data_IF_357652846577
#
_entry.id   IF_357652846577
#
_cell.length_a   1.000
_cell.length_b   1.000
_cell.length_c   1.000
_cell.angle_alpha   90.00
_cell.angle_beta   90.00
_cell.angle_gamma   90.00
#
_symmetry.space_group_name_H-M   'P 1'
#
loop_
_entity.id
_entity.type
_entity.pdbx_description
1 polymer ?
#
# COMPACT_ATOMS: atom_id res chain seq x y z
N UNK A 1 6.72 -21.73 49.06
CA UNK A 1 6.22 -21.94 48.48
C UNK A 1 5.43 -21.11 47.46
N UNK A 2 5.18 -19.72 48.29
CA UNK A 2 4.43 -18.45 47.33
C UNK A 2 5.58 -17.85 46.74
N UNK A 3 7.06 -17.75 47.14
CA UNK A 3 8.04 -17.55 46.25
C UNK A 3 8.47 -18.39 44.82
N UNK A 4 8.36 -19.83 44.68
CA UNK A 4 8.60 -20.77 43.96
C UNK A 4 7.47 -20.70 42.81
N UNK A 5 6.36 -19.93 43.15
CA UNK A 5 4.95 -20.06 42.09
C UNK A 5 5.31 -18.81 41.61
N UNK A 6 5.98 -17.50 42.40
CA UNK A 6 5.58 -16.29 41.45
C UNK A 6 7.13 -16.42 40.80
N UNK A 7 8.23 -17.31 40.78
CA UNK A 7 8.99 -17.33 39.71
C UNK A 7 8.79 -18.27 38.51
N UNK A 8 7.78 -19.15 38.76
CA UNK A 8 7.25 -20.17 37.82
C UNK A 8 6.56 -19.17 36.65
N UNK A 9 5.41 -18.47 37.58
CA UNK A 9 4.35 -17.18 36.35
C UNK A 9 5.35 -16.17 35.66
N UNK A 10 7.16 -16.17 36.15
CA UNK A 10 7.52 -14.82 35.66
C UNK A 10 8.34 -16.01 34.24
N UNK A 11 8.44 -17.09 34.29
CA UNK A 11 9.19 -17.61 33.56
C UNK A 11 8.35 -17.85 32.37
N UNK A 12 7.23 -18.39 33.09
CA UNK A 12 6.09 -18.56 31.84
C UNK A 12 5.90 -17.41 31.01
N UNK A 13 5.63 -16.46 31.69
CA UNK A 13 5.27 -14.79 31.04
C UNK A 13 6.09 -14.47 30.44
N UNK A 14 7.78 -14.52 30.69
CA UNK A 14 8.95 -14.13 29.83
C UNK A 14 8.94 -15.42 28.31
N UNK A 15 8.24 -16.30 28.78
CA UNK A 15 8.42 -17.85 27.47
C UNK A 15 7.23 -17.25 26.55
N UNK A 16 5.92 -17.25 26.46
CA UNK A 16 5.05 -16.80 26.22
C UNK A 16 5.56 -14.90 25.26
N UNK A 17 6.43 -14.85 25.92
CA UNK A 17 6.57 -13.43 25.16
C UNK A 17 7.59 -13.52 23.87
N UNK A 18 8.25 -14.55 24.41
CA UNK A 18 9.35 -15.01 23.13
C UNK A 18 8.27 -15.60 22.08
N UNK A 19 7.60 -16.12 22.50
CA UNK A 19 6.70 -16.80 21.11
C UNK A 19 6.03 -15.94 20.07
N UNK A 20 5.76 -14.44 20.83
CA UNK A 20 4.99 -13.82 20.31
C UNK A 20 5.76 -13.51 18.92
N UNK A 21 7.08 -13.76 17.91
CA UNK A 21 7.03 -13.19 17.17
C UNK A 21 6.61 -12.52 16.30
N UNK A 22 6.48 -10.97 15.95
CA UNK A 22 5.29 -10.64 15.19
C UNK A 22 6.38 -11.17 13.73
N UNK A 23 5.09 -11.62 12.85
CA UNK A 23 5.29 -11.76 11.75
C UNK A 23 5.64 -10.66 11.15
N UNK A 24 6.64 -9.98 10.45
CA UNK A 24 6.86 -9.40 10.03
C UNK A 24 5.88 -9.42 8.39
N UNK A 25 5.20 -8.40 8.30
CA UNK A 25 4.50 -8.14 7.31
C UNK A 25 5.40 -7.67 5.90
N UNK A 26 5.56 -7.82 4.96
CA UNK A 26 6.10 -7.11 3.62
C UNK A 26 5.20 -6.18 3.26
N UNK A 27 5.44 -5.04 3.12
CA UNK A 27 4.22 -3.75 3.08
C UNK A 27 5.16 -3.50 1.71
N UNK A 28 4.14 -3.18 0.63
CA UNK A 28 4.41 -2.53 -0.54
C UNK A 28 4.09 -0.78 -0.91
N UNK A 29 3.37 -0.74 -0.06
CA UNK A 29 2.95 0.95 0.29
C UNK A 29 1.83 1.02 1.15
N UNK A 30 1.44 2.42 1.05
CA UNK A 30 0.67 2.95 2.27
C UNK A 30 -1.21 3.25 1.96
N UNK A 31 -1.41 3.07 2.32
CA UNK A 31 -3.15 3.44 2.40
C UNK A 31 -3.64 4.51 2.57
N UNK A 32 -4.09 5.66 2.03
CA UNK A 32 -4.46 7.04 2.45
C UNK A 32 -6.11 7.17 2.04
N UNK A 33 -6.66 8.18 2.44
CA UNK A 33 -7.89 8.71 2.09
C UNK A 33 -8.22 10.20 2.38
N UNK A 34 -8.87 10.21 1.26
CA UNK A 34 -9.00 12.45 1.21
C UNK A 34 -10.41 12.34 0.68
N UNK A 35 -10.93 13.29 1.44
CA UNK A 35 -12.63 13.94 1.27
C UNK A 35 -12.53 14.60 0.09
N UNK A 36 -12.74 14.28 -0.84
CA UNK A 36 -13.14 14.72 -2.32
C UNK A 36 -14.30 15.40 -2.62
N UNK A 37 -14.00 17.31 -2.37
CA UNK A 37 -15.29 18.18 -2.39
C UNK A 37 -15.77 18.26 -3.14
N UNK A 38 -15.33 18.20 -4.77
CA UNK A 38 -15.76 17.83 -6.40
C UNK A 38 -17.10 16.47 -5.90
N UNK A 39 -16.58 15.45 -5.35
CA UNK A 39 -17.21 14.22 -5.52
C UNK A 39 -18.42 14.60 -3.97
N UNK A 40 -18.08 15.35 -3.13
CA UNK A 40 -18.40 15.13 -1.66
C UNK A 40 -18.41 13.61 -1.06
N UNK A 41 -17.86 13.18 -1.00
CA UNK A 41 -17.41 11.78 -0.59
C UNK A 41 -15.52 11.32 -0.11
N UNK A 42 -15.54 10.70 0.87
CA UNK A 42 -13.78 10.32 0.70
C UNK A 42 -13.96 9.13 0.21
N UNK A 43 -12.67 9.26 -0.54
CA UNK A 43 -11.56 8.34 -1.66
C UNK A 43 -10.47 8.02 -1.00
N UNK A 44 -10.68 6.43 -0.96
CA UNK A 44 -9.19 5.91 -1.05
C UNK A 44 -8.23 5.94 -1.96
N UNK A 45 -6.90 5.81 -1.75
CA UNK A 45 -6.10 5.80 -2.57
C UNK A 45 -4.63 5.04 -2.08
N UNK A 46 -4.12 4.56 -2.44
CA UNK A 46 -2.60 3.91 -2.53
C UNK A 46 -1.37 4.69 -2.98
N UNK A 47 -0.21 4.52 -1.86
CA UNK A 47 1.08 5.03 -2.44
C UNK A 47 2.48 4.68 -1.88
N UNK A 48 3.18 4.12 -3.68
CA UNK A 48 4.07 3.52 -3.15
C UNK A 48 5.29 4.64 -3.14
N UNK A 49 6.16 5.03 -2.35
CA UNK A 49 7.51 5.60 -2.88
C UNK A 49 8.99 4.53 -2.64
N UNK A 50 9.42 5.25 -3.81
CA UNK A 50 10.24 3.82 -3.71
C UNK A 50 11.24 4.35 -3.00
N UNK A 51 12.76 3.55 -2.36
CA UNK A 51 12.92 3.60 -1.15
C UNK A 51 14.79 4.46 -2.00
N UNK A 52 15.08 5.36 -1.38
CA UNK A 52 16.45 6.36 -1.26
C UNK A 52 17.89 5.25 -1.49
N UNK A 53 18.51 5.09 -2.07
CA UNK A 53 19.69 4.48 -2.06
C UNK A 53 20.74 5.03 -0.89
N UNK A 54 21.28 4.45 -0.59
CA UNK A 54 22.47 4.68 0.56
C UNK A 54 23.13 5.68 -0.66
N UNK A 55 23.80 6.88 -0.47
CA UNK A 55 24.23 7.89 -1.13
C UNK A 55 23.74 8.84 -2.24
N UNK A 56 22.42 8.36 -2.59
CA UNK A 56 21.42 9.41 -3.54
C UNK A 56 21.13 10.12 -2.88
N UNK A 57 20.78 11.41 -3.57
CA UNK A 57 20.78 12.36 -3.01
C UNK A 57 19.10 12.40 -2.65
N UNK A 58 18.08 13.17 -2.31
CA UNK A 58 16.50 13.28 -1.84
C UNK A 58 16.29 14.18 -3.53
N UNK A 59 15.97 13.28 -4.83
CA UNK A 59 15.64 13.60 -5.30
C UNK A 59 14.10 13.65 -5.83
N UNK A 60 13.71 14.73 -6.89
CA UNK A 60 11.91 14.94 -6.86
C UNK A 60 11.94 13.33 -7.91
N UNK A 61 11.17 12.35 -7.64
CA UNK A 61 10.55 11.19 -8.49
C UNK A 61 9.33 12.01 -9.09
N UNK A 62 9.37 11.47 -10.40
CA UNK A 62 8.02 11.33 -10.99
C UNK A 62 7.07 11.19 -10.52
N UNK A 63 5.78 11.15 -10.64
CA UNK A 63 4.37 10.07 -10.15
C UNK A 63 3.95 9.85 -11.30
N UNK A 64 3.66 8.45 -10.97
CA UNK A 64 2.43 7.56 -11.70
C UNK A 64 1.22 7.54 -11.00
N UNK A 65 0.31 8.00 -11.61
CA UNK A 65 -0.59 8.05 -11.15
C UNK A 65 -1.96 6.65 -12.11
N UNK A 66 -2.21 5.60 -10.86
CA UNK A 66 -2.97 4.65 -11.61
C UNK A 66 -4.50 4.43 -11.35
N UNK A 67 -5.22 4.44 -12.43
CA UNK A 67 -6.70 3.86 -12.18
C UNK A 67 -6.62 2.21 -12.01
N UNK A 68 -8.15 2.09 -11.45
CA UNK A 68 -8.04 0.71 -10.90
C UNK A 68 -7.01 0.29 -10.07
N UNK A 69 -6.75 0.89 -8.84
CA UNK A 69 -5.79 0.68 -8.38
C UNK A 69 -5.88 -0.62 -7.42
N UNK A 70 -6.90 -0.60 -7.03
CA UNK A 70 -6.94 -2.28 -6.58
C UNK A 70 -6.98 -3.27 -7.34
N UNK A 71 -6.80 -3.58 -8.58
CA UNK A 71 -6.61 -4.85 -9.38
C UNK A 71 -4.97 -4.59 -9.55
N UNK A 72 -4.45 -3.52 -10.00
CA UNK A 72 -3.26 -3.15 -11.12
C UNK A 72 -2.08 -2.46 -9.34
N UNK A 73 -2.16 -2.34 -8.69
CA UNK A 73 -0.94 -1.69 -7.81
C UNK A 73 0.03 -2.56 -7.53
N UNK A 74 -0.36 -3.98 -6.75
CA UNK A 74 0.65 -4.98 -6.78
C UNK A 74 1.79 -5.01 -7.93
N UNK A 75 1.22 -5.43 -9.30
CA UNK A 75 1.40 -5.17 -10.30
C UNK A 75 2.27 -4.27 -10.84
N UNK A 76 1.92 -3.03 -11.04
CA UNK A 76 2.68 -1.81 -11.61
C UNK A 76 3.78 -1.71 -10.35
N UNK A 77 3.49 -1.38 -8.96
CA UNK A 77 4.53 -1.29 -8.23
C UNK A 77 6.07 -2.59 -8.24
N UNK A 78 5.80 -3.94 -9.12
CA UNK A 78 6.72 -4.42 -8.78
C UNK A 78 7.53 -4.36 -10.35
N UNK A 79 6.51 -3.67 -11.51
CA UNK A 79 7.75 -3.69 -12.28
C UNK A 79 7.99 -2.30 -12.75
N UNK A 80 7.61 -1.60 -12.32
CA UNK A 80 8.19 -0.08 -11.50
C UNK A 80 9.41 -0.32 -10.89
N UNK A 81 9.93 -1.04 -9.83
CA UNK A 81 10.92 -1.46 -8.95
C UNK A 81 11.86 -2.22 -9.40
N UNK A 82 11.13 -3.22 -10.63
CA UNK A 82 12.37 -4.10 -11.48
C UNK A 82 12.97 -3.31 -12.36
N UNK A 83 12.21 -2.49 -13.59
CA UNK A 83 12.46 -1.64 -14.21
C UNK A 83 13.29 -0.35 -13.62
N UNK A 84 13.47 0.35 -12.44
CA UNK A 84 13.86 1.32 -11.80
C UNK A 84 15.40 0.83 -11.70
N UNK A 85 15.68 -0.62 -11.43
CA UNK A 85 16.34 -1.26 -10.36
C UNK A 85 17.77 -1.78 -11.67
N UNK A 86 16.55 -2.00 -12.81
CA UNK A 86 17.89 -2.80 -13.78
C UNK A 86 18.50 -2.27 -14.58
N UNK A 87 19.94 -2.61 -14.52
CA UNK A 87 21.15 -1.76 -15.41
C UNK A 87 20.80 -1.95 -17.11
N UNK A 88 19.72 -2.53 -16.87
CA UNK A 88 19.18 -2.62 -18.71
C UNK A 88 17.79 -1.77 -19.19
N UNK A 89 17.51 -1.41 -17.81
CA UNK A 89 16.20 -0.09 -18.33
C UNK A 89 16.32 1.13 -18.40
N UNK A 90 15.51 1.87 -18.53
CA UNK A 90 15.81 3.61 -18.89
C UNK A 90 14.50 4.13 -17.78
N UNK A 91 14.01 3.28 -16.95
CA UNK A 91 13.11 3.87 -16.41
C UNK A 91 13.63 4.42 -15.06
N UNK A 92 13.11 5.99 -14.50
CA UNK A 92 13.71 6.39 -13.28
C UNK A 92 12.60 5.80 -12.49
N UNK A 93 12.91 5.47 -11.22
CA UNK A 93 12.44 5.36 -10.02
C UNK A 93 11.23 6.25 -9.82
N UNK A 94 9.95 5.88 -9.31
CA UNK A 94 9.12 6.94 -9.51
C UNK A 94 7.82 6.40 -8.47
N UNK A 95 7.15 7.49 -7.93
CA UNK A 95 5.98 7.19 -7.00
C UNK A 95 4.71 7.21 -7.86
N UNK A 96 3.92 5.78 -6.99
CA UNK A 96 3.16 5.27 -7.43
C UNK A 96 1.80 5.70 -6.85
N UNK A 97 0.81 6.93 -7.49
CA UNK A 97 -0.29 7.10 -6.58
C UNK A 97 -1.40 6.09 -7.31
N UNK A 98 -2.14 5.30 -6.97
CA UNK A 98 -3.09 4.29 -7.00
C UNK A 98 -4.57 5.08 -6.39
N UNK A 99 -5.60 5.65 -7.66
CA UNK A 99 -7.14 5.51 -7.47
C UNK A 99 -7.65 4.14 -7.16
N UNK A 100 -8.30 4.09 -6.19
CA UNK A 100 -9.28 3.59 -5.94
C UNK A 100 -10.52 3.42 -6.17
N UNK A 101 -11.09 2.29 -7.40
CA UNK A 101 -12.68 2.42 -7.40
C UNK A 101 -13.54 2.29 -6.54
N UNK A 102 -14.48 3.64 -6.43
CA UNK A 102 -15.61 3.17 -5.04
C UNK A 102 -16.77 2.89 -5.54
N UNK A 103 -17.05 3.20 -7.58
CA UNK A 103 -18.25 2.67 -8.70
C UNK A 103 -17.70 2.99 -9.87
N UNK A 104 -16.86 1.34 -10.25
CA UNK A 104 -15.81 1.90 -11.71
C UNK A 104 -16.65 2.38 -12.91
N UNK A 105 -18.27 2.22 -12.29
CA UNK A 105 -19.01 2.58 -14.10
C UNK A 105 -19.50 3.88 -13.38
N UNK A 106 -19.75 4.46 -12.23
CA UNK A 106 -19.89 5.98 -12.56
C UNK A 106 -18.65 6.82 -12.74
N UNK A 107 -17.44 6.06 -12.12
CA UNK A 107 -15.99 6.40 -11.87
C UNK A 107 -15.37 6.95 -13.59
N UNK A 108 -15.99 5.90 -14.58
CA UNK A 108 -15.12 6.20 -15.40
C UNK A 108 -16.13 6.20 -16.77
N UNK A 109 -17.08 6.27 -16.76
CA UNK A 109 -18.20 7.05 -17.74
C UNK A 109 -18.85 8.15 -17.50
N UNK A 110 -18.95 9.39 -18.20
CA UNK A 110 -19.62 10.56 -18.60
C UNK A 110 -20.64 11.18 -18.11
N UNK A 111 -21.11 9.11 -18.37
CA UNK A 111 -23.06 9.60 -18.43
C UNK A 111 -23.50 8.43 -17.55
N UNK A 112 -24.49 8.57 -16.87
CA UNK A 112 -25.06 7.18 -16.12
C UNK A 112 -26.02 6.43 -17.01
N UNK A 113 -25.25 5.04 -17.94
CA UNK A 113 -26.41 4.13 -18.34
C UNK A 113 -27.60 3.74 -17.82
N UNK A 114 -28.78 4.16 -18.02
CA UNK A 114 -29.57 3.71 -17.54
C UNK A 114 -29.82 1.78 -17.18
N UNK A 115 -29.13 1.54 -18.45
CA UNK A 115 -29.53 0.12 -18.88
C UNK A 115 -28.99 -0.94 -18.22
N UNK A 116 -27.95 -0.99 -17.03
CA UNK A 116 -27.41 -1.61 -16.26
C UNK A 116 -28.03 -1.57 -14.52
N UNK A 117 -29.20 -1.08 -14.50
CA UNK A 117 -29.54 -1.73 -13.03
C UNK A 117 -30.33 -2.53 -12.66
N UNK A 118 -30.75 -3.50 -14.04
CA UNK A 118 -31.79 -4.64 -14.05
C UNK A 118 -30.67 -6.26 -13.88
N UNK A 119 -29.65 -6.31 -13.28
CA UNK A 119 -28.44 -7.75 -13.80
C UNK A 119 -28.41 -8.44 -12.19
#
# INVERSE_FOLDING_TARGET
>A
MRSLHILFILVVVTWLGFLLRAQEAISIGTRHTLFSHVLNEVREYWVYVPAIRPGEKEESYPVLYLLDGDSFFHSVVGFTRLFSTSKVSSLPPCIVVAVLNTDRTRDFTPTCSAARRDG
#
